data_IF_681695836588
#
_entry.id   IF_681695836588
#
_cell.length_a   1.000
_cell.length_b   1.000
_cell.length_c   1.000
_cell.angle_alpha   90.00
_cell.angle_beta   90.00
_cell.angle_gamma   90.00
#
_symmetry.space_group_name_H-M   'P 1'
#
loop_
_entity.id
_entity.type
_entity.pdbx_description
1 polymer ?
#
# COMPACT_ATOMS: atom_id res chain seq x y z
N UNK A 1 -8.81 -1.14 -15.99
CA UNK A 1 -9.30 -2.45 -15.56
C UNK A 1 -10.14 -2.23 -14.39
N UNK A 2 -11.96 -2.09 -14.19
CA UNK A 2 -12.15 -0.48 -13.16
C UNK A 2 -12.69 -1.55 -12.05
N UNK A 3 -12.09 -3.00 -12.03
CA UNK A 3 -12.73 -3.83 -10.69
C UNK A 3 -11.59 -5.16 -10.86
N UNK A 4 -11.26 -5.51 -9.34
CA UNK A 4 -11.14 -6.67 -9.20
C UNK A 4 -12.04 -7.68 -8.72
N UNK A 5 -12.16 -9.00 -9.32
CA UNK A 5 -12.59 -9.75 -8.84
C UNK A 5 -12.36 -11.01 -7.65
N UNK A 6 -12.91 -11.55 -6.74
CA UNK A 6 -12.62 -12.56 -6.09
C UNK A 6 -13.75 -13.39 -6.04
N UNK A 7 -14.14 -14.78 -6.47
CA UNK A 7 -15.30 -15.47 -6.40
C UNK A 7 -14.95 -16.76 -5.24
N UNK A 8 -16.37 -16.88 -5.05
CA UNK A 8 -16.16 -18.16 -3.51
C UNK A 8 -15.41 -17.75 -2.48
N UNK A 9 -15.51 -16.99 -2.05
CA UNK A 9 -15.53 -16.37 -1.03
C UNK A 9 -15.81 -16.68 0.26
N UNK A 10 -16.20 -16.70 1.26
CA UNK A 10 -17.23 -17.65 2.29
C UNK A 10 -16.44 -16.32 3.22
N UNK A 11 -17.54 -15.37 4.02
CA UNK A 11 -17.81 -14.68 5.12
C UNK A 11 -17.95 -15.21 6.12
N UNK A 12 -16.90 -15.11 7.32
CA UNK A 12 -16.97 -15.85 8.16
C UNK A 12 -17.11 -15.30 9.53
N UNK A 13 -17.75 -14.04 9.67
CA UNK A 13 -18.37 -13.36 10.54
C UNK A 13 -17.46 -12.07 11.01
N UNK A 14 -17.96 -11.43 12.04
CA UNK A 14 -17.58 -10.34 12.84
C UNK A 14 -18.16 -9.27 12.55
N UNK A 15 -19.25 -9.18 11.84
CA UNK A 15 -20.25 -7.93 11.78
C UNK A 15 -21.38 -8.05 12.61
N UNK A 16 -22.15 -7.11 13.43
CA UNK A 16 -23.20 -7.47 14.01
C UNK A 16 -24.57 -7.94 13.43
N UNK A 17 -24.64 -7.23 12.19
CA UNK A 17 -26.21 -7.23 11.45
C UNK A 17 -25.67 -8.65 10.98
N UNK A 18 -24.58 -9.60 10.86
CA UNK A 18 -24.64 -11.29 9.70
C UNK A 18 -23.57 -11.84 10.95
N UNK A 19 -24.20 -12.33 11.97
CA UNK A 19 -23.44 -13.30 13.08
C UNK A 19 -22.96 -14.28 12.34
N UNK A 20 -23.59 -15.14 11.62
CA UNK A 20 -23.39 -16.30 10.69
C UNK A 20 -22.48 -16.37 9.46
N UNK A 21 -21.78 -17.49 9.41
CA UNK A 21 -21.33 -17.54 8.30
C UNK A 21 -21.55 -17.92 6.93
N UNK A 22 -21.28 -16.86 5.73
CA UNK A 22 -22.22 -17.01 4.65
C UNK A 22 -21.12 -17.65 3.29
N UNK A 23 -21.18 -18.79 2.41
CA UNK A 23 -20.65 -19.33 1.70
C UNK A 23 -20.70 -18.71 0.26
N UNK A 24 -20.27 -19.14 -0.61
CA UNK A 24 -20.19 -18.56 -2.01
C UNK A 24 -20.47 -17.39 -2.53
N UNK A 25 -19.60 -16.24 -1.52
CA UNK A 25 -20.09 -14.97 -1.82
C UNK A 25 -18.74 -14.50 -3.24
N UNK A 26 -18.95 -13.20 -3.86
CA UNK A 26 -18.14 -12.50 -4.22
C UNK A 26 -17.57 -11.33 -3.40
N UNK A 27 -16.40 -10.94 -3.78
CA UNK A 27 -15.69 -9.67 -3.46
C UNK A 27 -15.06 -8.94 -4.50
N UNK A 28 -15.87 -7.83 -4.77
CA UNK A 28 -15.52 -6.96 -5.77
C UNK A 28 -14.69 -5.63 -5.25
N UNK A 29 -13.58 -5.34 -5.60
CA UNK A 29 -13.03 -4.29 -5.14
C UNK A 29 -12.79 -3.47 -6.21
N UNK A 30 -13.24 -1.91 -5.82
CA UNK A 30 -13.83 -1.46 -7.32
C UNK A 30 -13.00 0.61 -6.60
N UNK A 31 -12.95 1.38 -7.68
CA UNK A 31 -12.23 2.83 -7.07
C UNK A 31 -13.86 3.58 -5.85
N UNK A 32 -14.75 2.60 -5.98
CA UNK A 32 -15.52 3.25 -4.94
C UNK A 32 -15.83 2.59 -3.17
N UNK A 33 -14.49 1.28 -3.48
CA UNK A 33 -14.97 0.53 -2.03
C UNK A 33 -14.60 -1.11 -2.41
N UNK A 34 -14.82 -1.81 -1.16
CA UNK A 34 -14.98 -2.98 -1.05
C UNK A 34 -16.75 -3.15 -0.81
N UNK A 35 -17.01 -4.67 -1.84
CA UNK A 35 -18.37 -5.20 -1.93
C UNK A 35 -18.15 -6.55 -1.78
N UNK A 36 -19.07 -7.19 -1.02
CA UNK A 36 -18.87 -8.64 -0.67
C UNK A 36 -20.71 -9.13 -0.79
N UNK A 37 -21.02 -10.07 -2.04
CA UNK A 37 -22.48 -10.11 -2.11
C UNK A 37 -22.41 -11.60 -2.33
N UNK A 38 -23.46 -11.84 -2.65
CA UNK A 38 -24.12 -13.20 -3.75
C UNK A 38 -24.54 -12.53 -5.06
N UNK A 39 -24.91 -13.08 -6.06
CA UNK A 39 -25.35 -12.47 -7.32
C UNK A 39 -26.44 -11.68 -7.34
N UNK A 40 -27.19 -11.56 -6.45
CA UNK A 40 -28.38 -11.09 -6.16
C UNK A 40 -28.63 -10.32 -4.98
N UNK A 41 -27.76 -9.88 -4.33
CA UNK A 41 -27.94 -9.18 -2.41
C UNK A 41 -26.45 -8.75 -1.90
N UNK A 42 -25.89 -7.84 -2.27
CA UNK A 42 -24.70 -7.14 -1.53
C UNK A 42 -25.26 -7.96 0.01
N UNK A 43 -23.89 -8.40 0.98
CA UNK A 43 -24.24 -8.47 2.15
C UNK A 43 -23.14 -7.55 3.02
N UNK A 44 -22.33 -6.91 2.38
CA UNK A 44 -21.02 -5.80 2.90
C UNK A 44 -20.59 -4.85 1.82
N UNK A 45 -20.87 -3.12 1.97
CA UNK A 45 -20.25 -2.45 0.99
C UNK A 45 -19.87 -1.65 2.05
N UNK A 46 -18.60 -1.44 1.86
CA UNK A 46 -17.04 -0.57 2.44
C UNK A 46 -16.91 0.22 1.72
N UNK A 47 -17.28 1.80 1.92
CA UNK A 47 -16.17 2.78 1.31
C UNK A 47 -15.19 2.79 1.63
N UNK A 48 -14.32 2.84 0.41
CA UNK A 48 -12.08 3.05 1.42
C UNK A 48 -12.21 3.94 2.46
N UNK A 49 -13.03 5.34 2.66
CA UNK A 49 -13.05 6.07 3.82
C UNK A 49 -13.84 5.54 4.96
N UNK A 50 -14.52 4.60 5.40
CA UNK A 50 -14.94 3.70 6.64
C UNK A 50 -14.27 2.54 6.21
N UNK A 51 -13.05 2.25 5.98
CA UNK A 51 -12.60 1.23 6.07
C UNK A 51 -10.98 1.42 7.05
N UNK A 52 -11.32 1.18 8.42
CA UNK A 52 -10.01 1.53 9.39
C UNK A 52 -8.81 0.99 9.06
N UNK A 53 -9.13 -0.36 8.26
CA UNK A 53 -7.56 -1.31 7.84
C UNK A 53 -8.39 -2.39 7.40
N UNK A 54 -7.25 -3.11 6.43
CA UNK A 54 -8.05 -4.83 5.87
C UNK A 54 -6.64 -5.32 6.18
N UNK A 55 -6.40 -6.31 6.27
CA UNK A 55 -5.72 -7.17 6.41
C UNK A 55 -5.84 -8.49 5.47
N UNK A 56 -4.50 -9.16 5.18
CA UNK A 56 -4.68 -10.35 3.87
C UNK A 56 -3.27 -11.39 4.72
N UNK A 57 -4.12 -12.24 5.31
CA UNK A 57 -3.08 -13.13 6.61
C UNK A 57 -3.38 -14.50 6.04
N UNK A 58 -2.92 -15.97 6.39
CA UNK A 58 -2.71 -16.84 6.02
C UNK A 58 -3.74 -17.27 7.49
N UNK A 59 -4.40 -18.72 7.46
CA UNK A 59 -5.27 -19.16 7.89
C UNK A 59 -4.81 -19.34 9.39
N UNK A 60 -3.39 -19.58 9.27
CA UNK A 60 -2.95 -19.94 10.70
C UNK A 60 -2.75 -18.57 11.36
N UNK A 61 -2.51 -17.73 10.31
CA UNK A 61 -2.17 -16.16 11.25
C UNK A 61 -3.35 -15.74 12.39
N UNK A 62 -4.61 -15.99 11.30
CA UNK A 62 -5.74 -15.90 12.25
C UNK A 62 -6.33 -16.55 13.32
N UNK A 63 -6.08 -17.92 13.80
CA UNK A 63 -6.21 -18.44 14.77
C UNK A 63 -4.69 -17.85 15.68
N UNK A 64 -3.90 -17.61 15.51
CA UNK A 64 -2.52 -16.56 16.49
C UNK A 64 -3.45 -15.45 16.95
N UNK A 65 -3.78 -14.60 15.97
CA UNK A 65 -4.60 -13.72 16.38
C UNK A 65 -5.91 -13.95 16.86
N UNK A 66 -6.47 -15.12 16.83
CA UNK A 66 -8.12 -14.84 17.66
C UNK A 66 -7.78 -15.26 18.93
N UNK A 67 -6.74 -15.74 19.28
CA UNK A 67 -6.51 -16.10 20.90
C UNK A 67 -6.25 -14.82 21.61
N UNK A 68 -5.41 -13.67 21.36
CA UNK A 68 -5.18 -12.42 21.92
C UNK A 68 -6.43 -11.47 22.12
N UNK A 69 -7.31 -11.64 21.15
CA UNK A 69 -7.97 -10.14 21.14
C UNK A 69 -10.05 -11.46 21.48
N UNK A 70 -9.77 -12.10 22.18
CA UNK A 70 -11.30 -12.53 22.95
C UNK A 70 -12.48 -12.88 21.48
N UNK A 71 -11.82 -13.67 20.56
CA UNK A 71 -12.64 -13.96 19.23
C UNK A 71 -13.68 -15.20 19.55
N UNK A 72 -14.73 -14.68 20.61
CA UNK A 72 -15.97 -15.72 20.56
C UNK A 72 -16.83 -16.14 18.87
N UNK A 73 -16.75 -15.69 18.29
CA UNK A 73 -17.31 -15.43 16.74
C UNK A 73 -17.14 -15.71 15.59
N UNK A 74 -15.78 -16.45 15.66
CA UNK A 74 -15.22 -17.22 14.40
C UNK A 74 -15.83 -18.52 14.35
N UNK A 75 -16.70 -19.00 13.87
CA UNK A 75 -17.16 -20.40 13.71
C UNK A 75 -15.82 -21.41 13.25
N UNK A 76 -15.52 -22.23 14.43
CA UNK A 76 -14.33 -22.87 14.12
C UNK A 76 -14.42 -24.00 13.24
N UNK A 77 -15.61 -24.59 12.09
CA UNK A 77 -15.41 -25.62 11.73
C UNK A 77 -15.50 -25.15 10.43
N UNK A 78 -15.35 -23.93 9.90
CA UNK A 78 -15.03 -23.10 8.46
C UNK A 78 -13.95 -22.77 8.21
N UNK A 79 -12.86 -22.76 9.46
CA UNK A 79 -11.78 -22.08 10.02
C UNK A 79 -11.25 -23.58 9.81
N UNK A 80 -11.54 -25.03 10.03
CA UNK A 80 -11.29 -26.23 10.09
C UNK A 80 -10.83 -26.32 8.83
N UNK A 81 -11.99 -26.72 8.16
CA UNK A 81 -12.01 -26.75 6.61
C UNK A 81 -11.06 -25.98 5.91
N UNK A 82 -10.95 -24.49 6.15
CA UNK A 82 -9.78 -23.85 5.42
C UNK A 82 -8.41 -24.18 5.79
N UNK A 83 -8.15 -24.75 6.72
CA UNK A 83 -6.98 -25.42 7.11
C UNK A 83 -6.64 -26.55 6.66
N UNK A 84 -7.55 -27.37 6.19
CA UNK A 84 -7.47 -28.63 5.12
C UNK A 84 -7.05 -27.68 3.85
N UNK A 85 -7.27 -26.64 3.61
CA UNK A 85 -6.68 -26.43 2.11
C UNK A 85 -5.17 -25.61 2.11
N UNK A 86 -4.55 -25.65 3.41
CA UNK A 86 -2.96 -25.23 3.47
C UNK A 86 -2.91 -23.84 3.36
N UNK A 87 -1.58 -23.73 2.68
CA UNK A 87 -1.10 -22.13 1.96
C UNK A 87 -1.81 -21.92 0.90
N UNK A 88 -2.74 -22.38 0.14
CA UNK A 88 -3.69 -22.20 -0.83
C UNK A 88 -5.20 -21.59 -0.74
N UNK A 89 -5.20 -20.97 0.33
CA UNK A 89 -5.96 -20.26 0.85
C UNK A 89 -5.53 -19.06 1.73
N UNK A 90 -6.39 -17.91 1.52
CA UNK A 90 -6.17 -16.71 2.14
C UNK A 90 -7.05 -16.01 3.08
N UNK A 91 -7.09 -15.26 4.36
CA UNK A 91 -8.08 -14.83 5.24
C UNK A 91 -8.23 -13.46 4.64
N UNK A 92 -9.01 -12.16 4.19
CA UNK A 92 -9.35 -10.85 4.87
C UNK A 92 -9.53 -10.78 5.91
N UNK A 93 -9.08 -9.44 6.98
CA UNK A 93 -10.02 -9.32 7.55
C UNK A 93 -9.76 -7.96 7.03
N UNK A 94 -11.60 -7.38 7.83
CA UNK A 94 -12.18 -5.50 7.44
C UNK A 94 -12.12 -4.97 8.64
N UNK A 95 -11.33 -4.03 9.13
CA UNK A 95 -11.88 -3.18 10.07
C UNK A 95 -12.84 -1.95 9.47
N UNK A 96 -14.48 -2.13 10.19
CA UNK A 96 -15.33 -1.56 9.68
C UNK A 96 -15.51 -0.35 11.38
N UNK A 97 -15.90 0.46 11.00
CA UNK A 97 -15.80 0.65 12.45
C UNK A 97 -15.10 0.03 13.66
N UNK A 98 -15.49 0.23 15.06
CA UNK A 98 -15.19 -0.77 16.08
C UNK A 98 -15.00 -2.36 15.58
N UNK A 99 -16.00 -2.78 14.62
CA UNK A 99 -15.84 -4.35 14.08
C UNK A 99 -14.54 -4.75 13.20
N UNK A 100 -14.56 -5.93 13.49
CA UNK A 100 -13.63 -6.68 12.10
C UNK A 100 -14.29 -7.63 11.50
N UNK A 101 -14.29 -7.66 10.05
CA UNK A 101 -15.02 -8.62 9.49
C UNK A 101 -14.00 -9.40 8.51
N UNK A 102 -14.54 -11.01 8.91
CA UNK A 102 -13.10 -11.53 7.87
C UNK A 102 -13.88 -12.48 6.87
N UNK A 103 -13.32 -12.41 5.95
CA UNK A 103 -13.85 -13.50 4.79
C UNK A 103 -12.13 -14.56 4.60
N UNK A 104 -12.77 -15.89 4.04
CA UNK A 104 -12.14 -16.60 3.96
C UNK A 104 -12.19 -16.74 1.90
N UNK A 105 -11.16 -16.46 1.41
CA UNK A 105 -10.65 -16.72 0.10
C UNK A 105 -10.00 -18.10 -0.69
N UNK A 106 -10.78 -19.05 -0.99
CA UNK A 106 -10.24 -20.35 -0.69
C UNK A 106 -9.49 -20.37 -2.64
N UNK A 107 -8.06 -21.15 -2.74
CA UNK A 107 -7.64 -21.67 -3.72
C UNK A 107 -6.87 -20.23 -4.16
N UNK A 108 -6.71 -19.17 -3.28
CA UNK A 108 -5.78 -18.05 -3.74
C UNK A 108 -4.86 -17.69 -2.53
N UNK A 109 -3.78 -18.33 -2.46
CA UNK A 109 -2.70 -18.19 -1.36
C UNK A 109 -2.57 -16.36 -1.10
N UNK A 110 -1.76 -16.30 0.31
CA UNK A 110 -1.28 -14.70 0.79
C UNK A 110 -1.06 -14.37 -0.25
N UNK A 111 0.35 -14.54 -1.05
CA UNK A 111 1.09 -13.80 -1.99
C UNK A 111 0.70 -13.67 -3.34
N UNK A 112 -0.19 -14.74 -3.27
CA UNK A 112 -1.08 -14.34 -5.05
C UNK A 112 -2.03 -13.45 -4.38
N UNK A 113 -2.98 -13.24 -3.60
CA UNK A 113 -3.59 -12.56 -3.53
C UNK A 113 -3.72 -11.04 -3.16
N UNK A 114 -2.14 -10.58 -2.66
CA UNK A 114 -1.69 -9.72 -2.43
C UNK A 114 -1.25 -9.32 -3.55
N UNK A 115 -0.62 -9.94 -4.84
CA UNK A 115 -0.23 -9.58 -5.94
C UNK A 115 -1.38 -9.22 -6.99
N UNK A 116 -2.40 -9.77 -6.88
CA UNK A 116 -3.86 -9.13 -7.43
C UNK A 116 -3.96 -8.05 -6.94
N UNK A 117 -4.49 -7.79 -6.14
CA UNK A 117 -4.44 -6.37 -4.77
C UNK A 117 -3.71 -5.34 -5.76
N UNK A 118 -2.33 -5.58 -5.80
CA UNK A 118 -1.33 -4.51 -6.25
C UNK A 118 -1.42 -4.44 -7.38
N UNK A 119 -1.32 -5.32 -8.17
CA UNK A 119 -1.92 -5.10 -10.21
C UNK A 119 -2.91 -4.44 -10.48
N UNK A 120 -4.12 -4.73 -9.80
CA UNK A 120 -5.25 -3.85 -9.46
C UNK A 120 -5.03 -2.25 -9.36
N UNK A 121 -4.56 -2.24 -8.39
CA UNK A 121 -4.32 -0.51 -7.87
C UNK A 121 -3.55 0.20 -8.78
N UNK A 122 -2.43 -0.81 -9.41
CA UNK A 122 -1.54 0.03 -10.57
C UNK A 122 -2.26 0.00 -11.53
N UNK A 123 -2.90 -0.92 -12.14
CA UNK A 123 -3.96 -0.34 -13.29
C UNK A 123 -5.04 0.25 -13.22
N UNK A 124 -5.60 0.90 -11.66
CA UNK A 124 -6.72 1.43 -11.31
C UNK A 124 -6.04 2.93 -11.28
N UNK A 125 -4.60 2.98 -10.83
CA UNK A 125 -3.91 4.42 -10.84
C UNK A 125 -3.59 5.13 -12.27
N UNK A 126 -3.08 3.52 -13.32
CA UNK A 126 -2.68 4.06 -14.67
C UNK A 126 -3.45 4.45 -15.18
N UNK A 127 -4.48 3.95 -15.09
CA UNK A 127 -6.44 4.61 -16.04
C UNK A 127 -6.56 6.03 -15.60
N UNK A 128 -6.68 6.71 -14.58
CA UNK A 128 -6.51 7.63 -14.38
C UNK A 128 -5.44 8.88 -14.48
N UNK A 129 -4.09 8.36 -14.24
CA UNK A 129 -3.31 9.17 -14.87
C UNK A 129 -3.46 9.22 -16.57
N UNK A 130 -3.88 8.28 -17.33
CA UNK A 130 -4.39 8.67 -18.79
C UNK A 130 -5.35 9.52 -18.74
N UNK A 131 -6.00 9.55 -17.39
CA UNK A 131 -7.32 10.47 -17.98
C UNK A 131 -7.68 12.09 -17.50
N UNK A 132 -5.49 12.34 -17.25
CA UNK A 132 -5.10 13.74 -17.57
C UNK A 132 -5.49 15.07 -16.45
N UNK A 133 -5.86 14.44 -15.34
CA UNK A 133 -5.43 15.03 -13.87
C UNK A 133 -3.86 15.41 -13.58
N UNK A 134 -3.77 16.82 -13.67
CA UNK A 134 -2.39 17.53 -13.07
C UNK A 134 -2.31 16.89 -11.82
N UNK A 135 -0.96 17.74 -11.73
CA UNK A 135 -0.04 16.65 -10.29
C UNK A 135 -0.52 17.62 -8.67
N UNK A 136 -1.42 18.50 -8.74
CA UNK A 136 -2.57 18.98 -7.49
C UNK A 136 -4.08 17.83 -7.10
N UNK A 137 -3.92 17.20 -8.07
CA UNK A 137 -5.10 16.46 -8.33
C UNK A 137 -5.58 14.78 -8.45
N UNK A 138 -4.86 14.02 -7.66
CA UNK A 138 -5.18 12.78 -7.32
C UNK A 138 -6.06 12.87 -6.05
N UNK A 139 -7.23 12.39 -6.20
CA UNK A 139 -8.11 12.25 -5.13
C UNK A 139 -7.59 11.62 -3.67
N UNK A 140 -7.64 12.24 -2.64
CA UNK A 140 -7.35 11.74 -1.48
C UNK A 140 -8.08 10.73 -1.24
N UNK A 141 -8.99 10.00 -1.86
CA UNK A 141 -9.65 8.72 -2.56
C UNK A 141 -9.11 7.46 -2.35
N UNK A 142 -7.83 8.00 -3.44
CA UNK A 142 -6.78 6.46 -4.28
C UNK A 142 -5.45 6.50 -3.45
N UNK A 143 -5.21 8.03 -2.83
CA UNK A 143 -3.90 7.88 -1.50
C UNK A 143 -4.43 6.89 -0.41
N UNK A 144 -6.07 7.10 -0.25
CA UNK A 144 -6.23 5.94 0.78
C UNK A 144 -6.78 4.93 0.72
N UNK A 145 -6.75 4.58 -0.19
CA UNK A 145 -7.24 3.18 -1.23
C UNK A 145 -5.64 2.55 -1.22
N UNK A 146 -4.65 2.75 -1.53
CA UNK A 146 -3.44 2.42 -1.60
C UNK A 146 -2.84 1.93 0.00
N UNK A 147 -3.31 2.78 0.95
CA UNK A 147 -2.99 2.93 2.38
C UNK A 147 -3.46 1.86 2.87
N UNK A 148 -4.63 1.66 2.76
CA UNK A 148 -5.73 0.43 3.48
C UNK A 148 -5.50 -0.85 3.08
N UNK A 149 -4.88 -1.02 1.59
CA UNK A 149 -4.44 -2.32 0.88
C UNK A 149 -2.72 -3.19 1.23
N UNK A 150 -2.13 -1.37 1.78
CA UNK A 150 -0.71 -1.43 2.22
C UNK A 150 -0.50 -2.03 3.81
N UNK A 151 -1.45 -1.36 4.00
CA UNK A 151 -1.82 -1.60 6.06
C UNK A 151 -2.36 -3.13 5.73
N UNK A 152 -2.96 -3.95 5.45
CA UNK A 152 -3.53 -5.20 5.16
C UNK A 152 -2.13 -6.24 4.70
N UNK A 153 -1.25 -6.07 3.80
CA UNK A 153 -0.36 -7.52 3.82
C UNK A 153 0.89 -7.52 4.49
N UNK A 154 0.91 -6.41 5.61
CA UNK A 154 2.28 -5.65 6.20
C UNK A 154 3.48 -5.88 5.39
N UNK A 155 3.52 -5.34 4.05
CA UNK A 155 4.25 -4.87 3.38
C UNK A 155 5.10 -3.60 3.27
N UNK A 156 4.82 -2.85 3.95
CA UNK A 156 5.40 -2.36 4.79
C UNK A 156 6.35 -2.36 5.99
N UNK A 157 6.36 -3.33 7.04
CA UNK A 157 7.28 -4.00 7.39
C UNK A 157 7.85 -5.23 7.19
N UNK A 158 8.30 -6.31 6.57
CA UNK A 158 9.15 -6.63 6.01
C UNK A 158 10.13 -6.07 5.07
N UNK A 159 11.43 -6.82 5.81
CA UNK A 159 12.86 -6.59 5.18
C UNK A 159 12.80 -5.94 3.84
N UNK A 160 13.62 -4.72 3.11
CA UNK A 160 13.50 -4.52 2.07
C UNK A 160 14.40 -5.80 1.16
N UNK A 161 13.91 -6.83 0.20
CA UNK A 161 14.68 -7.26 -0.46
C UNK A 161 14.66 -7.53 -2.07
N UNK A 162 13.80 -6.58 -2.59
CA UNK A 162 14.06 -6.54 -3.61
C UNK A 162 13.22 -4.87 -3.78
N UNK A 163 13.49 -4.91 -5.63
CA UNK A 163 12.93 -3.09 -6.05
C UNK A 163 11.33 -3.05 -6.19
N UNK A 164 11.05 -4.31 -6.36
CA UNK A 164 9.42 -4.01 -6.32
C UNK A 164 9.13 -3.65 -4.95
N UNK A 165 9.11 -4.53 -4.18
CA UNK A 165 8.98 -3.67 -2.71
C UNK A 165 8.99 -2.44 -2.20
N UNK A 166 10.56 -1.96 -2.71
CA UNK A 166 10.56 -0.52 -2.78
C UNK A 166 9.79 0.36 -3.50
N UNK A 167 9.77 0.51 -4.55
CA UNK A 167 8.78 0.95 -5.44
C UNK A 167 7.53 0.91 -5.27
N UNK A 168 7.15 -0.09 -5.08
CA UNK A 168 5.54 -0.17 -3.64
C UNK A 168 5.43 0.50 -2.91
N UNK A 169 6.64 0.79 -1.78
CA UNK A 169 6.43 1.50 -0.48
C UNK A 169 6.42 2.60 -0.84
N UNK A 170 7.67 3.37 -2.08
CA UNK A 170 7.56 4.90 -2.20
C UNK A 170 6.19 5.43 -2.89
N UNK A 171 5.66 4.49 -3.37
CA UNK A 171 4.21 5.10 -3.99
C UNK A 171 3.16 5.09 -2.89
N UNK A 172 3.28 4.82 -1.49
CA UNK A 172 2.40 4.84 -0.38
C UNK A 172 3.40 5.75 0.38
N UNK A 173 4.41 6.42 0.08
CA UNK A 173 5.10 7.48 0.90
C UNK A 173 4.51 9.19 0.31
N UNK A 174 4.05 8.58 -1.15
CA UNK A 174 3.86 9.96 -2.23
C UNK A 174 2.29 9.52 -1.95
N UNK A 175 1.42 9.12 -1.32
CA UNK A 175 0.28 9.20 -1.11
C UNK A 175 0.01 10.06 -0.10
N UNK A 176 0.63 9.23 1.11
CA UNK A 176 1.13 10.22 2.08
C UNK A 176 0.72 11.90 1.84
N UNK A 177 2.08 11.88 1.10
CA UNK A 177 2.06 13.21 0.23
C UNK A 177 0.89 13.68 0.01
N UNK A 178 0.13 13.37 -0.52
CA UNK A 178 -0.67 13.73 -1.15
C UNK A 178 -1.92 13.98 -0.61
N UNK A 179 -2.48 13.35 0.60
CA UNK A 179 -3.19 13.52 0.88
C UNK A 179 -3.33 14.57 2.31
N UNK A 180 -1.71 15.31 2.25
CA UNK A 180 -1.19 16.14 3.17
C UNK A 180 -0.76 15.59 4.65
N UNK A 181 -0.78 14.77 4.74
CA UNK A 181 0.33 13.72 5.83
C UNK A 181 1.63 13.70 5.74
N UNK A 182 2.52 14.85 5.75
CA UNK A 182 3.33 15.00 5.30
C UNK A 182 4.15 14.11 6.18
N UNK A 183 4.10 14.50 7.76
CA UNK A 183 4.82 13.36 8.67
C UNK A 183 4.76 11.82 8.42
N UNK A 184 4.03 11.24 8.18
CA UNK A 184 3.48 10.20 7.80
C UNK A 184 4.63 10.15 6.19
N UNK A 185 4.34 10.70 5.13
CA UNK A 185 5.28 10.51 4.40
C UNK A 185 6.86 10.24 4.44
N UNK A 186 7.68 11.73 5.28
CA UNK A 186 9.14 11.81 5.71
C UNK A 186 9.29 10.56 6.36
N UNK A 187 8.65 9.98 7.61
CA UNK A 187 8.77 9.06 8.25
C UNK A 187 8.78 8.08 7.21
N UNK A 188 7.93 7.43 6.80
CA UNK A 188 8.32 6.49 5.54
C UNK A 188 9.52 6.65 4.81
N UNK A 189 10.19 7.62 3.92
CA UNK A 189 11.23 8.06 3.39
C UNK A 189 12.20 7.63 3.87
N UNK A 190 12.20 8.32 5.06
CA UNK A 190 13.69 8.13 5.78
C UNK A 190 13.65 6.79 5.88
N UNK A 191 12.90 5.65 6.99
CA UNK A 191 13.00 4.38 6.60
C UNK A 191 13.50 4.00 5.90
N UNK A 192 12.43 3.77 4.18
CA UNK A 192 13.06 3.23 3.36
C UNK A 192 14.54 3.38 2.36
N UNK A 193 14.67 5.08 2.43
CA UNK A 193 16.11 5.57 2.07
C UNK A 193 17.01 4.46 2.75
N UNK A 194 17.50 4.81 4.30
CA UNK A 194 18.08 3.66 4.76
C UNK A 194 17.96 2.64 4.25
N UNK A 195 17.10 1.77 4.55
CA UNK A 195 16.86 -0.05 4.57
C UNK A 195 17.26 0.46 2.52
N UNK A 196 17.47 0.97 2.01
CA UNK A 196 17.88 1.15 0.14
C UNK A 196 19.04 0.91 0.35
N UNK A 197 19.60 2.11 1.12
CA UNK A 197 21.24 1.74 1.06
C UNK A 197 21.76 0.93 1.81
N UNK A 198 21.46 0.40 2.64
CA UNK A 198 22.03 -1.14 3.76
C UNK A 198 21.61 -1.92 2.43
N UNK A 199 20.61 -2.61 1.66
CA UNK A 199 20.11 -3.15 0.73
C UNK A 199 20.79 -3.35 -0.82
N UNK A 200 20.56 -2.23 -1.30
CA UNK A 200 20.93 -1.95 -2.91
C UNK A 200 22.55 -1.02 -3.07
N UNK A 201 22.77 -0.63 -2.19
CA UNK A 201 23.69 0.56 -2.21
C UNK A 201 23.29 1.72 -2.41
N UNK A 202 24.20 2.80 -2.13
CA UNK A 202 23.56 4.57 -2.08
C UNK A 202 23.59 4.63 -3.52
N UNK A 203 24.25 3.74 -4.82
CA UNK A 203 24.15 4.52 -6.30
C UNK A 203 23.18 3.56 -6.98
N UNK A 204 22.81 2.55 -6.29
CA UNK A 204 21.65 1.82 -6.87
C UNK A 204 20.23 2.73 -7.42
N UNK A 205 20.02 2.41 -8.57
CA UNK A 205 18.80 3.08 -9.18
C UNK A 205 17.81 3.16 -8.42
N UNK A 206 17.65 2.36 -7.97
CA UNK A 206 16.01 2.48 -6.96
C UNK A 206 16.67 2.65 -5.52
N UNK A 207 17.59 3.12 -5.04
CA UNK A 207 17.69 3.25 -4.03
C UNK A 207 17.99 5.23 -4.05
N UNK A 208 18.51 5.61 -5.14
CA UNK A 208 18.43 7.21 -5.60
C UNK A 208 16.97 7.59 -5.62
N UNK A 209 15.97 6.76 -6.63
CA UNK A 209 14.78 6.71 -6.37
C UNK A 209 14.12 7.22 -5.07
N UNK A 210 14.45 6.54 -4.35
CA UNK A 210 13.97 6.83 -2.87
C UNK A 210 14.68 7.76 -1.80
N UNK A 211 15.53 8.02 -2.12
CA UNK A 211 16.42 9.71 -1.46
C UNK A 211 15.69 10.46 -2.18
N UNK A 212 15.65 10.85 -3.96
CA UNK A 212 15.33 11.50 -4.51
C UNK A 212 13.82 12.10 -3.72
N UNK A 213 12.80 11.34 -3.84
CA UNK A 213 11.57 11.07 -3.41
C UNK A 213 11.59 11.55 -1.79
N UNK A 214 12.50 11.34 -0.65
CA UNK A 214 12.69 11.91 0.67
C UNK A 214 12.79 13.95 0.24
N UNK A 215 14.18 13.56 -0.22
CA UNK A 215 14.49 15.50 -0.57
C UNK A 215 13.18 16.20 -1.24
N UNK A 216 12.19 15.54 -2.35
CA UNK A 216 11.47 16.49 -2.57
C UNK A 216 10.26 16.65 -1.25
N UNK A 217 10.13 15.52 -0.48
CA UNK A 217 9.16 15.77 0.44
C UNK A 217 9.40 16.33 1.54
N UNK A 218 10.44 16.52 1.70
CA UNK A 218 11.68 17.72 2.61
C UNK A 218 11.28 19.04 1.91
N UNK A 219 11.93 19.08 1.00
CA UNK A 219 11.27 20.74 0.13
C UNK A 219 9.48 20.49 0.08
N UNK A 220 8.60 20.08 -0.23
CA UNK A 220 7.35 20.33 -0.18
C UNK A 220 6.89 20.85 1.60
N UNK A 221 7.78 19.80 2.48
CA UNK A 221 7.19 20.17 4.27
C UNK A 221 8.17 21.98 4.42
N UNK A 222 9.10 22.20 3.61
CA UNK A 222 9.61 23.48 4.10
C UNK A 222 10.52 23.28 4.83
N UNK A 223 11.08 22.09 4.99
CA UNK A 223 12.62 21.79 4.95
C UNK A 223 13.79 22.14 4.05
N UNK A 224 13.47 23.36 3.40
CA UNK A 224 14.33 23.39 2.66
C UNK A 224 15.75 23.75 2.20
N UNK A 225 16.50 23.44 3.75
CA UNK A 225 17.92 23.30 3.70
C UNK A 225 18.35 21.97 4.18
N UNK A 226 17.46 21.04 4.68
CA UNK A 226 17.69 19.64 4.30
C UNK A 226 17.10 18.54 3.05
N UNK A 227 16.58 19.87 2.25
CA UNK A 227 15.85 19.20 0.81
C UNK A 227 17.18 19.28 0.36
N UNK A 228 18.04 20.62 0.55
CA UNK A 228 19.35 20.52 -0.47
C UNK A 228 20.38 20.00 -0.38
N UNK A 229 21.15 19.66 1.05
CA UNK A 229 22.12 18.63 1.53
C UNK A 229 21.63 17.30 0.91
N UNK A 230 20.44 16.83 1.22
CA UNK A 230 19.75 15.65 -0.13
C UNK A 230 20.10 15.18 -0.80
N UNK A 231 19.44 16.72 -2.04
CA UNK A 231 19.81 16.50 -3.08
C UNK A 231 21.28 16.41 -3.69
N UNK A 232 22.10 17.15 -2.60
CA UNK A 232 23.76 17.17 -3.12
C UNK A 232 24.44 15.85 -2.90
N UNK A 233 23.67 15.24 -1.37
CA UNK A 233 24.29 13.67 -1.74
C UNK A 233 24.27 13.18 -2.45
N UNK A 234 22.50 13.07 -3.19
CA UNK A 234 22.65 12.28 -4.05
C UNK A 234 23.79 12.21 -5.45
N UNK A 235 23.95 13.66 -6.04
CA UNK A 235 25.11 13.80 -6.74
C UNK A 235 26.31 13.35 -6.73
N UNK A 236 26.25 13.80 -4.82
CA UNK A 236 28.23 13.62 -4.89
C UNK A 236 28.63 11.93 -5.20
N UNK A 237 27.66 11.18 -4.44
CA UNK A 237 27.28 9.72 -4.53
C UNK A 237 27.69 9.11 -6.02
N UNK A 238 26.83 9.76 -6.51
CA UNK A 238 26.51 9.76 -8.47
C UNK A 238 27.70 10.20 -8.48
N UNK A 239 28.46 11.50 -8.92
CA UNK A 239 29.19 11.65 -9.28
C UNK A 239 30.79 10.78 -8.60
N UNK A 240 30.89 10.09 -7.34
CA UNK A 240 32.02 9.34 -7.00
C UNK A 240 32.03 8.48 -7.45
N UNK A 241 30.61 7.33 -7.54
CA UNK A 241 30.82 6.21 -8.30
C UNK A 241 31.20 5.90 -10.36
N UNK A 242 31.62 7.07 -10.87
CA UNK A 242 32.07 7.13 -11.69
C UNK A 242 30.87 7.04 -13.25
N UNK A 243 29.96 6.71 -12.30
CA UNK A 243 28.45 7.15 -13.72
C UNK A 243 28.18 8.20 -14.05
N UNK A 244 28.77 8.47 -15.29
CA UNK A 244 28.53 9.78 -16.17
C UNK A 244 27.37 9.66 -16.54
N UNK A 245 26.38 10.55 -16.70
CA UNK A 245 25.11 10.80 -16.17
C UNK A 245 24.17 10.14 -17.85
N UNK A 246 22.74 9.87 -17.59
CA UNK A 246 21.77 10.35 -17.97
C UNK A 246 20.32 9.58 -17.26
N UNK A 247 20.48 9.54 -16.14
CA UNK A 247 19.44 8.85 -15.50
C UNK A 247 18.42 9.64 -15.06
N UNK A 248 16.48 9.37 -15.35
CA UNK A 248 16.10 10.45 -15.12
C UNK A 248 16.14 11.29 -13.72
N UNK A 249 16.61 10.26 -12.80
CA UNK A 249 16.83 10.70 -10.69
C UNK A 249 17.82 11.75 -10.97
N UNK A 250 18.80 11.17 -11.67
CA UNK A 250 19.98 12.27 -11.57
C UNK A 250 19.26 14.01 -12.06
N UNK A 251 18.63 14.12 -13.47
CA UNK A 251 18.17 15.19 -13.52
C UNK A 251 17.10 15.84 -13.01
N UNK A 252 16.46 14.99 -12.46
CA UNK A 252 15.03 15.08 -11.24
C UNK A 252 15.50 15.73 -10.26
N UNK A 253 16.92 15.12 -9.44
CA UNK A 253 17.40 16.01 -8.50
C UNK A 253 18.32 17.27 -8.71
N UNK A 254 18.90 17.77 -9.59
CA UNK A 254 19.72 18.62 -10.03
C UNK A 254 18.57 19.42 -10.44
N UNK A 255 17.83 19.48 -10.98
CA UNK A 255 16.22 20.13 -11.29
C UNK A 255 15.66 21.01 -9.80
N UNK A 256 15.66 19.76 -8.91
CA UNK A 256 14.96 20.35 -7.51
C UNK A 256 15.65 21.00 -7.12
N UNK A 257 17.45 20.46 -7.25
CA UNK A 257 17.75 21.86 -6.53
C UNK A 257 17.91 23.33 -7.50
N UNK A 258 18.34 23.27 -8.73
CA UNK A 258 18.00 23.71 -8.94
C UNK A 258 16.50 25.39 -8.48
N UNK A 259 15.46 25.13 -8.39
CA UNK A 259 14.61 25.07 -7.88
C UNK A 259 14.24 25.93 -6.42
N UNK A 260 15.18 24.81 -5.65
CA UNK A 260 15.39 25.29 -4.36
C UNK A 260 16.39 26.26 -3.56
N UNK A 261 17.47 26.38 -4.85
CA UNK A 261 18.00 27.68 -4.86
C UNK A 261 17.39 28.82 -5.54
N UNK A 262 16.42 29.11 -5.67
CA UNK A 262 16.04 29.96 -6.17
C UNK A 262 15.37 31.30 -4.97
N UNK A 263 15.36 32.39 -4.79
CA UNK A 263 15.04 33.52 -3.72
C UNK A 263 13.99 32.95 -3.62
N UNK A 264 13.17 32.89 -4.37
CA UNK A 264 11.62 33.13 -4.85
C UNK A 264 10.61 31.84 -4.44
N UNK A 265 11.43 30.91 -4.12
CA UNK A 265 10.94 29.51 -3.45
C UNK A 265 10.02 29.29 -2.73
N UNK A 266 9.27 28.92 -3.00
CA UNK A 266 8.28 28.33 -1.71
C UNK A 266 7.87 27.07 -1.90
N UNK A 267 7.49 26.42 -0.76
CA UNK A 267 7.03 24.94 -0.61
C UNK A 267 5.98 24.44 -1.71
#
# INVERSE_FOLDING_TARGET
MNRLRVTGVTYLGGHPRHPRPIEGLRLDVTLAGLAVGGPLRSLLSVRWPSLAWLYVLTVGDVEGKAHSLQFEFLNFPNLTRARQAGDAASVIGLGIDDVTCWLLVPRTSVPELRTRLASWTLGAAGAQQQAGMGDADMPEQVALQAIAVWRATDLGRQPLTDRNTLHHRLAVAEQHRRSGDLLSALTLLQQLAAQAIETFGATDRATIVARNNLAFALAVGGFRHEAIEAYWEILDDLAASGIVDQTKAEAFARQNLARLHDPHWQP
#
